data_IF_668894657218
#
_entry.id   IF_668894657218
#
_cell.length_a   1.000
_cell.length_b   1.000
_cell.length_c   1.000
_cell.angle_alpha   90.00
_cell.angle_beta   90.00
_cell.angle_gamma   90.00
#
_symmetry.space_group_name_H-M   'P 1'
#
loop_
_entity.id
_entity.type
_entity.pdbx_description
1 polymer ?
#
# COMPACT_ATOMS: atom_id res chain seq x y z
N UNK A 1 -17.43 12.38 -13.28
CA UNK A 1 -17.69 10.85 -14.34
C UNK A 1 -16.40 10.02 -14.02
N UNK A 2 -16.29 9.13 -14.13
CA UNK A 2 -15.03 8.26 -14.18
C UNK A 2 -15.43 7.24 -15.48
N UNK A 3 -15.20 6.89 -16.16
CA UNK A 3 -14.99 5.71 -17.09
C UNK A 3 -13.84 5.06 -17.44
N UNK A 4 -13.78 3.68 -17.70
CA UNK A 4 -12.67 3.21 -17.73
C UNK A 4 -13.17 1.74 -18.76
N UNK A 5 -12.23 1.61 -19.24
CA UNK A 5 -12.27 1.07 -20.72
C UNK A 5 -11.17 -0.73 -20.26
N UNK A 6 -11.74 -1.79 -19.80
CA UNK A 6 -10.67 -2.75 -18.86
C UNK A 6 -9.60 -3.40 -20.47
N UNK A 7 -10.82 -3.25 -21.21
CA UNK A 7 -9.69 -3.83 -22.19
C UNK A 7 -8.63 -3.40 -22.54
N UNK A 8 -8.60 -1.60 -22.44
CA UNK A 8 -6.89 -0.63 -22.62
C UNK A 8 -6.31 -0.93 -21.42
N UNK A 9 -6.76 -1.51 -19.92
CA UNK A 9 -5.75 -2.03 -18.93
C UNK A 9 -5.28 -3.51 -18.95
N UNK A 10 -5.90 -3.88 -19.52
CA UNK A 10 -5.63 -5.49 -20.31
C UNK A 10 -4.53 -5.66 -20.97
N UNK A 11 -4.44 -4.62 -22.31
CA UNK A 11 -3.54 -4.38 -22.90
C UNK A 11 -2.14 -3.88 -22.76
N UNK A 12 -1.98 -3.23 -21.13
CA UNK A 12 -1.49 -2.14 -20.39
C UNK A 12 0.23 -3.16 -19.95
N UNK A 13 1.02 -2.83 -19.75
CA UNK A 13 2.25 -3.55 -19.11
C UNK A 13 1.97 -3.86 -17.57
N UNK A 14 1.60 -5.27 -17.46
CA UNK A 14 0.96 -5.90 -15.90
C UNK A 14 1.79 -5.14 -14.78
N UNK A 15 2.61 -3.84 -14.90
CA UNK A 15 3.11 -3.32 -13.64
C UNK A 15 2.22 -2.44 -13.30
N UNK A 16 1.63 -2.05 -13.93
CA UNK A 16 0.63 -0.56 -13.65
C UNK A 16 -0.70 -1.54 -13.14
N UNK A 17 -0.95 -2.63 -13.19
CA UNK A 17 -1.73 -3.25 -12.52
C UNK A 17 -1.61 -3.81 -11.18
N UNK A 18 -0.18 -3.96 -11.14
CA UNK A 18 0.23 -4.51 -9.85
C UNK A 18 0.64 -3.24 -8.66
N UNK A 19 1.02 -1.89 -9.61
CA UNK A 19 1.01 -0.60 -8.75
C UNK A 19 -0.45 -0.60 -8.36
N UNK A 20 -0.67 -0.63 -8.86
CA UNK A 20 -2.89 -0.08 -8.75
C UNK A 20 -3.02 -0.95 -7.42
N UNK A 21 -2.85 -1.93 -7.31
CA UNK A 21 -3.55 -2.74 -6.51
C UNK A 21 -2.45 -2.87 -4.95
N UNK A 22 -1.34 -2.48 -5.02
CA UNK A 22 -0.45 -1.75 -3.92
C UNK A 22 -0.70 -0.23 -3.66
N UNK A 23 -1.17 0.56 -4.15
CA UNK A 23 -1.74 1.45 -3.95
C UNK A 23 -2.75 1.87 -3.38
N UNK A 24 -3.85 1.35 -3.86
CA UNK A 24 -5.12 1.39 -3.31
C UNK A 24 -5.52 -0.24 -2.10
N UNK A 25 -5.03 -1.14 -1.88
CA UNK A 25 -4.54 -1.52 -0.64
C UNK A 25 -3.75 -0.73 0.40
N UNK A 26 -3.75 0.55 0.28
CA UNK A 26 -2.79 1.70 1.63
C UNK A 26 -4.19 2.33 2.34
N UNK A 27 -5.41 2.33 1.24
CA UNK A 27 -6.71 3.53 0.92
C UNK A 27 -7.29 2.44 3.02
N UNK A 28 -7.14 1.34 2.70
CA UNK A 28 -8.05 0.51 4.10
C UNK A 28 -6.78 0.50 4.83
N UNK A 29 -5.61 0.64 5.09
CA UNK A 29 -4.44 -0.04 6.20
C UNK A 29 -4.20 1.37 6.75
N UNK A 30 -3.78 2.82 5.66
CA UNK A 30 -4.12 3.77 5.93
C UNK A 30 -5.47 4.36 6.98
N UNK A 31 -6.43 4.49 6.49
CA UNK A 31 -7.61 4.67 7.10
C UNK A 31 -7.52 4.36 8.10
N UNK A 32 -8.36 2.72 8.16
CA UNK A 32 -7.95 2.47 9.89
C UNK A 32 -7.23 3.08 10.82
N UNK A 33 -6.46 3.49 10.73
CA UNK A 33 -5.31 3.97 11.40
C UNK A 33 -5.72 5.59 11.64
N UNK A 34 -6.26 6.43 11.04
CA UNK A 34 -6.61 7.36 10.98
C UNK A 34 -7.84 8.33 11.54
N UNK A 35 -8.82 6.94 11.64
CA UNK A 35 -10.18 7.07 11.91
C UNK A 35 -10.73 5.59 13.00
N UNK A 36 -9.73 6.20 14.22
CA UNK A 36 -10.18 4.75 15.42
C UNK A 36 -11.18 4.24 15.60
N UNK A 37 -11.67 5.61 15.92
CA UNK A 37 -13.41 5.56 16.21
C UNK A 37 -14.50 6.30 14.97
N UNK A 38 -14.55 5.66 13.56
CA UNK A 38 -15.00 5.58 12.71
C UNK A 38 -16.70 6.15 12.95
N UNK A 39 -17.38 5.55 13.66
CA UNK A 39 -18.75 6.04 14.40
C UNK A 39 -18.96 7.49 14.67
N UNK A 40 -17.58 8.13 15.01
CA UNK A 40 -17.97 9.41 15.68
C UNK A 40 -17.71 10.45 14.74
N UNK A 41 -17.80 9.95 12.80
CA UNK A 41 -17.05 10.66 12.23
C UNK A 41 -18.20 10.82 10.86
N UNK A 42 -18.43 11.74 10.25
CA UNK A 42 -19.18 12.00 9.43
C UNK A 42 -19.70 11.11 8.54
N UNK A 43 -21.14 10.58 7.84
CA UNK A 43 -21.28 9.98 7.54
C UNK A 43 -20.56 9.30 5.96
N UNK A 44 -20.47 10.69 5.57
CA UNK A 44 -19.69 10.34 3.79
C UNK A 44 -18.23 9.55 4.50
N UNK A 45 -17.16 9.99 5.63
CA UNK A 45 -15.92 9.56 5.66
C UNK A 45 -16.58 7.97 6.36
N UNK A 46 -17.15 7.83 7.00
CA UNK A 46 -17.55 6.06 7.53
C UNK A 46 -17.90 5.38 6.47
N UNK A 47 -19.04 5.56 5.23
CA UNK A 47 -18.96 5.13 3.66
C UNK A 47 -17.52 5.17 3.40
N UNK A 48 -16.68 5.37 2.97
CA UNK A 48 -15.32 6.03 2.66
C UNK A 48 -14.76 4.64 2.64
N UNK A 49 -14.66 4.66 4.59
CA UNK A 49 -14.16 3.67 5.05
C UNK A 49 -14.93 2.14 4.54
N UNK A 50 -15.91 2.11 4.82
CA UNK A 50 -16.37 0.74 4.77
C UNK A 50 -16.17 0.34 3.44
N UNK A 51 -16.20 1.87 2.01
CA UNK A 51 -15.37 0.94 0.71
C UNK A 51 -14.43 0.58 0.90
N UNK A 52 -13.66 1.35 1.01
CA UNK A 52 -11.96 0.88 1.89
C UNK A 52 -12.02 -0.45 1.95
N UNK A 53 -12.24 -1.42 3.30
CA UNK A 53 -12.65 -2.46 3.19
C UNK A 53 -13.38 -3.50 2.14
N UNK A 54 -14.20 -3.11 1.57
CA UNK A 54 -14.68 -3.63 0.34
C UNK A 54 -13.72 -3.93 -0.66
N UNK A 55 -13.01 -2.76 -0.75
CA UNK A 55 -12.34 -2.67 -1.91
C UNK A 55 -10.80 -3.78 -1.52
N UNK A 56 -10.43 -3.50 -0.02
CA UNK A 56 -9.17 -4.06 0.53
C UNK A 56 -9.52 -5.85 -0.24
N UNK A 57 -10.87 -6.06 0.50
CA UNK A 57 -11.14 -7.90 0.69
C UNK A 57 -11.12 -8.20 -0.80
N UNK A 58 -11.62 -7.61 -2.04
CA UNK A 58 -11.71 -7.72 -3.47
C UNK A 58 -10.24 -7.95 -3.81
N UNK A 59 -9.44 -7.24 -3.64
CA UNK A 59 -7.74 -6.78 -3.67
C UNK A 59 -7.59 -8.08 -3.57
N UNK A 60 -7.68 -8.68 -1.50
CA UNK A 60 -7.03 -9.78 -1.61
C UNK A 60 -7.32 -10.97 -2.17
N UNK A 61 -8.69 -11.38 -2.33
CA UNK A 61 -9.26 -12.45 -2.92
C UNK A 61 -8.76 -12.61 -4.27
N UNK A 62 -8.76 -11.35 -5.26
CA UNK A 62 -9.01 -11.70 -6.47
C UNK A 62 -7.91 -11.33 -7.76
N UNK A 63 -6.60 -10.43 -6.88
CA UNK A 63 -5.50 -9.80 -7.29
C UNK A 63 -4.74 -10.98 -8.48
N UNK A 64 -4.42 -12.12 -7.26
CA UNK A 64 -3.85 -13.06 -8.17
C UNK A 64 -4.50 -13.32 -9.44
N UNK A 65 -5.60 -13.95 -9.40
CA UNK A 65 -6.54 -14.33 -10.58
C UNK A 65 -6.26 -13.18 -11.89
N UNK A 66 -6.60 -11.58 -11.13
CA UNK A 66 -6.76 -10.76 -12.26
C UNK A 66 -5.01 -10.61 -12.78
N UNK A 67 -4.17 -10.59 -12.50
CA UNK A 67 -2.78 -10.24 -12.68
C UNK A 67 -2.66 -11.73 -13.27
N UNK A 68 -3.11 -13.12 -13.18
CA UNK A 68 -2.58 -14.30 -14.33
C UNK A 68 -3.33 -13.89 -15.28
N UNK A 69 -4.71 -13.40 -15.66
CA UNK A 69 -5.83 -13.13 -16.54
C UNK A 69 -5.70 -11.75 -17.73
N UNK A 70 -4.74 -11.18 -16.96
CA UNK A 70 -3.78 -9.91 -17.52
C UNK A 70 -2.75 -10.46 -18.49
N UNK A 71 -1.81 -11.59 -17.63
CA UNK A 71 -1.09 -12.54 -18.22
C UNK A 71 -1.52 -13.20 -19.66
N UNK A 72 -2.81 -13.90 -19.71
CA UNK A 72 -3.38 -14.37 -20.36
C UNK A 72 -4.18 -14.46 -21.49
N UNK A 73 -4.21 -12.42 -20.87
CA UNK A 73 -5.44 -11.85 -22.28
C UNK A 73 -6.55 -11.97 -21.95
N UNK A 74 -7.34 -12.42 -20.86
CA UNK A 74 -8.75 -12.56 -20.29
C UNK A 74 -9.17 -11.88 -19.50
N UNK A 75 -10.39 -11.82 -20.35
CA UNK A 75 -11.49 -10.35 -19.68
C UNK A 75 -12.20 -11.39 -19.33
N UNK A 76 -11.97 -11.48 -17.52
CA UNK A 76 -12.69 -12.35 -16.85
C UNK A 76 -13.67 -11.04 -15.83
N UNK A 77 -14.23 -11.52 -15.40
CA UNK A 77 -14.93 -11.07 -14.05
C UNK A 77 -13.84 -10.32 -12.92
N UNK A 78 -13.11 -11.41 -12.40
CA UNK A 78 -11.97 -11.09 -11.77
C UNK A 78 -11.11 -9.72 -11.95
N UNK A 79 -10.62 -9.86 -13.25
CA UNK A 79 -9.81 -8.85 -13.56
C UNK A 79 -10.74 -7.41 -13.82
N UNK A 80 -12.33 -7.37 -14.14
CA UNK A 80 -13.18 -6.17 -14.21
C UNK A 80 -12.71 -5.84 -12.98
N UNK A 81 -13.27 -6.61 -12.13
CA UNK A 81 -13.49 -6.02 -10.30
C UNK A 81 -12.49 -5.57 -10.01
N UNK A 82 -10.99 -6.24 -10.38
CA UNK A 82 -9.77 -5.18 -9.51
C UNK A 82 -9.80 -3.88 -10.41
N UNK A 83 -10.37 -3.70 -11.43
CA UNK A 83 -9.43 -2.48 -12.46
C UNK A 83 -10.37 -1.58 -11.43
N UNK A 84 -11.91 -1.84 -11.56
CA UNK A 84 -12.90 -1.10 -10.62
C UNK A 84 -12.72 -0.68 -9.20
N UNK A 85 -12.02 -1.90 -8.87
CA UNK A 85 -11.58 -1.72 -7.37
C UNK A 85 -10.60 -0.35 -7.42
N UNK A 86 -9.57 -0.21 -8.06
CA UNK A 86 -8.17 0.14 -8.56
C UNK A 86 -8.70 1.90 -8.97
N UNK A 87 -9.56 1.85 -9.69
CA UNK A 87 -9.74 3.17 -9.99
C UNK A 87 -11.18 3.75 -10.16
N UNK A 88 -12.07 2.75 -10.02
CA UNK A 88 -13.38 3.90 -9.39
C UNK A 88 -13.80 4.01 -7.68
N UNK A 89 -13.56 2.44 -6.99
CA UNK A 89 -13.30 2.27 -5.76
C UNK A 89 -11.80 3.02 -5.03
N UNK A 90 -11.11 3.59 -5.48
CA UNK A 90 -10.04 4.03 -5.25
C UNK A 90 -10.20 5.38 -4.92
N UNK A 91 -10.87 6.32 -6.25
CA UNK A 91 -11.41 7.00 -6.61
C UNK A 91 -12.72 7.97 -4.92
N UNK A 92 -13.33 6.67 -5.11
CA UNK A 92 -14.32 6.91 -4.13
C UNK A 92 -14.29 6.97 -3.00
N UNK A 93 -13.28 6.26 -2.57
CA UNK A 93 -12.94 5.99 -0.81
C UNK A 93 -11.78 7.64 -0.51
N UNK A 94 -10.88 8.29 -1.56
CA UNK A 94 -10.71 9.11 -1.44
C UNK A 94 -11.37 10.59 -1.22
N UNK A 95 -12.47 10.25 -2.52
CA UNK A 95 -13.52 11.47 -2.25
C UNK A 95 -14.38 11.83 -1.48
N UNK A 96 -14.94 10.51 -0.56
CA UNK A 96 -15.62 10.44 0.42
C UNK A 96 -15.31 10.35 1.81
N UNK A 97 -13.62 10.18 1.82
CA UNK A 97 -12.92 9.80 3.26
C UNK A 97 -12.47 11.07 4.02
N UNK A 98 -12.36 12.30 3.01
CA UNK A 98 -11.80 13.55 3.19
C UNK A 98 -10.20 13.28 3.54
N UNK A 99 -10.07 14.07 5.00
CA UNK A 99 -8.61 14.00 5.62
C UNK A 99 -8.41 12.25 6.21
N UNK A 100 -9.15 11.12 6.36
CA UNK A 100 -9.84 10.38 7.39
C UNK A 100 -9.04 9.33 6.02
N UNK A 101 -8.97 9.24 4.96
CA UNK A 101 -9.24 8.04 4.20
C UNK A 101 -7.44 8.01 2.43
N UNK A 102 -6.83 9.37 3.52
CA UNK A 102 -5.70 10.11 2.92
C UNK A 102 -4.17 9.51 3.15
N UNK A 103 -3.13 9.36 3.57
CA UNK A 103 -2.02 9.03 3.81
C UNK A 103 -1.91 8.64 5.53
N UNK A 104 -0.78 7.87 5.40
CA UNK A 104 -0.66 7.35 7.03
C UNK A 104 0.90 6.97 6.70
N UNK A 105 1.44 6.06 7.73
CA UNK A 105 3.14 5.54 7.44
C UNK A 105 3.49 4.91 5.75
N UNK A 106 2.40 4.10 5.04
CA UNK A 106 2.72 3.22 4.05
C UNK A 106 3.16 4.62 3.18
N UNK A 107 2.55 5.54 3.07
CA UNK A 107 2.74 7.03 1.64
C UNK A 107 4.18 7.35 2.74
N UNK A 108 4.99 7.54 4.01
CA UNK A 108 5.55 8.18 4.18
C UNK A 108 6.98 7.38 4.18
N UNK A 109 6.70 6.28 4.36
CA UNK A 109 7.46 5.43 4.00
C UNK A 109 8.16 4.81 2.46
N UNK A 110 6.96 5.09 1.37
CA UNK A 110 6.93 5.89 0.24
C UNK A 110 7.94 6.89 -0.31
N UNK A 111 7.60 7.90 0.59
CA UNK A 111 8.48 9.10 0.35
C UNK A 111 10.32 8.92 0.88
N UNK A 112 10.10 8.29 1.73
CA UNK A 112 11.36 7.95 2.29
C UNK A 112 12.31 7.28 0.78
N UNK A 113 11.44 5.88 0.87
CA UNK A 113 12.08 5.88 -0.51
C UNK A 113 12.54 5.85 -2.07
N UNK A 114 11.61 7.41 -2.35
CA UNK A 114 11.98 8.18 -3.58
C UNK A 114 13.46 8.83 -3.19
N UNK A 115 14.00 9.01 -2.18
CA UNK A 115 15.23 10.14 -2.22
C UNK A 115 16.08 8.86 -2.46
N UNK A 116 16.27 7.39 -2.81
CA UNK A 116 17.36 6.18 -2.83
C UNK A 116 17.05 6.29 -4.73
N UNK A 117 17.75 7.15 -5.57
CA UNK A 117 17.67 6.92 -7.29
C UNK A 117 17.53 5.70 -7.52
N UNK A 118 18.44 4.95 -7.35
CA UNK A 118 17.93 3.02 -7.85
C UNK A 118 16.73 2.89 -7.53
N UNK A 119 15.99 3.44 -6.50
CA UNK A 119 14.24 3.30 -6.44
C UNK A 119 13.68 3.96 -7.50
N UNK A 120 13.71 4.92 -8.32
CA UNK A 120 13.11 5.57 -9.44
C UNK A 120 12.33 4.92 -10.39
N UNK A 121 12.59 3.82 -10.70
CA UNK A 121 12.04 2.55 -11.52
C UNK A 121 10.87 2.00 -11.03
N UNK A 122 10.41 1.83 -9.64
CA UNK A 122 9.96 1.24 -9.46
C UNK A 122 8.42 2.24 -9.19
N UNK A 123 7.28 1.61 -9.71
CA UNK A 123 6.19 2.16 -9.73
C UNK A 123 5.68 2.70 -8.28
N UNK A 124 4.81 3.81 -8.48
CA UNK A 124 4.22 4.19 -6.74
C UNK A 124 3.69 3.46 -5.68
N UNK A 125 2.78 2.37 -6.07
CA UNK A 125 2.04 1.94 -5.82
C UNK A 125 2.98 0.62 -5.06
N UNK A 126 3.75 0.57 -6.05
CA UNK A 126 4.99 -0.67 -5.75
C UNK A 126 6.04 -0.35 -4.36
N UNK A 127 6.33 0.75 -4.17
CA UNK A 127 6.72 1.37 -3.05
C UNK A 127 5.94 1.39 -1.86
N UNK A 128 4.38 1.88 -2.43
CA UNK A 128 3.34 2.06 -1.25
C UNK A 128 3.06 0.87 -0.94
N UNK A 129 3.15 -0.53 -1.19
CA UNK A 129 2.97 -1.46 -0.89
C UNK A 129 4.35 -1.71 0.33
N UNK A 130 5.43 -1.90 -0.06
CA UNK A 130 6.15 -2.45 1.22
C UNK A 130 5.86 -1.23 2.22
N UNK A 131 5.60 -0.04 2.02
CA UNK A 131 5.17 0.81 3.48
C UNK A 131 4.28 0.22 3.93
N UNK A 132 3.18 -0.46 3.32
CA UNK A 132 2.13 -0.72 4.48
C UNK A 132 2.82 -2.13 5.35
N UNK A 133 3.61 -2.72 4.71
CA UNK A 133 4.44 -4.00 5.81
C UNK A 133 4.70 -3.27 7.51
N UNK A 134 5.82 -1.96 6.35
CA UNK A 134 6.22 -1.52 7.73
C UNK A 134 5.61 -0.48 8.39
N UNK A 135 4.22 -0.34 7.90
CA UNK A 135 3.25 0.42 8.79
C UNK A 135 3.06 -0.71 9.66
N UNK A 136 2.48 -1.96 8.96
CA UNK A 136 1.73 -3.16 10.12
C UNK A 136 3.19 -3.99 10.88
N UNK A 137 4.34 -3.52 10.82
CA UNK A 137 5.47 -3.09 11.69
C UNK A 137 5.61 -2.56 13.01
N UNK A 138 5.15 -1.02 12.81
CA UNK A 138 5.11 -0.70 13.44
C UNK A 138 4.35 -0.49 14.59
N UNK A 139 2.70 -0.97 14.18
CA UNK A 139 1.98 -1.22 14.99
C UNK A 139 2.26 -2.55 15.37
N UNK A 140 2.61 -3.12 15.33
CA UNK A 140 2.70 -4.26 16.04
C UNK A 140 1.59 -5.55 16.01
N UNK A 141 1.13 -5.54 14.55
CA UNK A 141 -0.14 -5.95 13.98
C UNK A 141 0.57 -7.12 13.13
N UNK A 142 1.23 -8.26 13.61
CA UNK A 142 1.58 -9.39 12.74
C UNK A 142 0.84 -10.98 12.22
N UNK A 143 -0.08 -10.21 12.50
CA UNK A 143 -1.77 -11.38 11.70
C UNK A 143 -1.36 -10.46 10.33
N UNK A 144 -1.67 -8.95 10.44
CA UNK A 144 -1.83 -8.54 9.11
C UNK A 144 -0.65 -8.36 8.93
N UNK A 145 0.95 -8.24 8.91
CA UNK A 145 2.00 -8.18 8.10
C UNK A 145 2.10 -10.17 8.06
N UNK A 146 1.89 -11.34 8.11
CA UNK A 146 1.21 -12.52 8.07
C UNK A 146 1.23 -12.49 6.40
N UNK A 147 -0.32 -11.65 6.79
CA UNK A 147 -1.08 -11.91 5.50
C UNK A 147 -1.03 -11.34 4.47
N UNK A 148 -0.64 -10.01 4.53
CA UNK A 148 -0.10 -9.15 3.29
C UNK A 148 1.01 -9.83 2.30
N UNK A 149 2.52 -10.65 3.61
CA UNK A 149 3.42 -10.93 3.06
C UNK A 149 2.79 -12.38 1.95
N UNK A 150 1.86 -13.08 2.74
CA UNK A 150 1.81 -14.43 1.87
C UNK A 150 0.61 -13.62 0.45
N UNK A 151 0.04 -12.78 0.64
CA UNK A 151 -0.54 -12.50 -0.67
C UNK A 151 0.80 -11.43 -1.89
N UNK A 152 1.56 -11.09 -1.22
CA UNK A 152 2.17 -9.90 -2.03
C UNK A 152 3.17 -10.85 -2.53
N UNK A 153 3.51 -11.78 -2.00
CA UNK A 153 4.14 -13.37 -2.67
C UNK A 153 3.69 -13.91 -3.61
N UNK A 154 2.19 -14.30 -3.63
CA UNK A 154 1.51 -14.62 -4.64
C UNK A 154 1.77 -13.24 -5.93
N UNK A 155 1.21 -12.12 -5.48
CA UNK A 155 0.97 -11.17 -6.74
C UNK A 155 2.27 -11.18 -6.98
N UNK A 156 3.68 -11.38 -6.43
CA UNK A 156 4.86 -10.61 -7.02
C UNK A 156 4.88 -9.29 -6.50
N UNK A 157 4.22 -8.75 -5.53
CA UNK A 157 4.63 -7.46 -4.72
C UNK A 157 5.45 -7.69 -3.80
N UNK A 158 6.76 -6.36 -3.60
CA UNK A 158 8.15 -6.57 -2.84
C UNK A 158 7.05 -6.78 -1.32
N UNK A 159 8.33 -7.69 -0.94
CA UNK A 159 8.32 -7.65 0.87
C UNK A 159 9.56 -7.41 1.28
N UNK A 160 10.37 -7.51 0.57
CA UNK A 160 11.83 -6.83 1.38
C UNK A 160 12.14 -5.71 0.59
N UNK A 161 13.44 -4.87 1.25
CA UNK A 161 13.61 -3.79 0.73
C UNK A 161 15.37 -4.01 -0.67
N UNK A 162 15.52 -5.43 -0.43
CA UNK A 162 15.74 -6.07 -1.80
C UNK A 162 15.57 -6.14 -3.32
N UNK A 163 14.58 -6.40 -3.03
CA UNK A 163 13.47 -6.83 -4.24
C UNK A 163 12.84 -4.87 -4.70
N UNK A 164 13.28 -4.17 -3.77
CA UNK A 164 13.63 -2.98 -4.18
C UNK A 164 14.74 -1.93 -4.73
N UNK A 165 15.74 -2.45 -4.50
CA UNK A 165 16.99 -2.49 -5.09
C UNK A 165 18.15 -1.66 -3.54
N UNK A 166 17.15 -1.86 -2.39
CA UNK A 166 17.90 -1.34 -1.42
C UNK A 166 18.49 -2.37 -0.49
N UNK A 167 19.49 -2.30 -0.10
CA UNK A 167 20.30 -3.11 0.49
C UNK A 167 20.23 -2.82 2.38
N UNK A 168 19.29 -3.20 3.42
CA UNK A 168 18.95 -3.10 4.56
C UNK A 168 20.13 -3.21 4.95
N UNK A 169 21.50 -3.54 4.86
CA UNK A 169 22.77 -3.24 5.58
C UNK A 169 23.53 -2.19 5.19
N UNK A 170 22.93 -1.44 4.38
CA UNK A 170 23.36 -0.46 3.73
C UNK A 170 22.70 1.68 4.65
N UNK A 171 23.65 1.07 5.86
CA UNK A 171 23.08 2.31 6.39
C UNK A 171 23.18 3.15 6.50
N UNK A 172 23.76 4.26 5.71
CA UNK A 172 23.92 5.33 4.49
C UNK A 172 22.83 5.49 3.90
N UNK A 173 22.07 4.59 3.53
CA UNK A 173 20.77 5.00 2.55
C UNK A 173 19.44 4.61 3.48
N UNK A 174 20.05 3.50 4.45
CA UNK A 174 18.65 3.35 5.42
C UNK A 174 18.52 4.79 6.27
N UNK A 175 19.99 5.48 6.73
CA UNK A 175 20.01 6.29 7.33
C UNK A 175 18.78 7.59 7.11
N UNK A 176 19.04 7.61 5.14
CA UNK A 176 18.48 9.17 4.35
C UNK A 176 17.06 8.75 4.30
N UNK A 177 16.55 7.54 4.34
CA UNK A 177 15.31 7.10 3.73
C UNK A 177 14.35 7.49 5.51
N UNK A 178 14.93 6.74 6.42
CA UNK A 178 14.37 7.33 8.01
C UNK A 178 14.34 8.79 8.06
N UNK A 179 15.61 9.22 7.64
CA UNK A 179 15.21 11.02 7.88
C UNK A 179 14.43 11.85 6.98
N UNK A 180 14.07 11.06 5.52
CA UNK A 180 13.14 11.36 5.05
C UNK A 180 11.75 11.38 5.45
N UNK A 181 11.14 9.72 5.61
CA UNK A 181 10.76 9.38 6.17
C UNK A 181 9.68 10.25 7.71
N UNK A 182 10.55 10.46 7.95
CA UNK A 182 10.30 11.18 9.60
C UNK A 182 10.38 12.52 9.59
N UNK A 183 10.70 13.33 8.42
CA UNK A 183 10.81 14.80 8.14
C UNK A 183 8.91 15.07 9.20
N UNK A 184 8.82 16.13 10.17
CA UNK A 184 7.43 16.86 10.63
C UNK A 184 6.78 17.21 9.95
N UNK A 185 7.03 16.80 8.48
CA UNK A 185 5.79 17.33 7.66
C UNK A 185 5.14 16.03 7.49
N UNK A 186 5.54 15.00 7.26
CA UNK A 186 5.32 13.50 6.78
C UNK A 186 3.66 13.01 7.32
N UNK A 187 3.32 12.37 6.65
CA UNK A 187 2.17 11.72 6.98
C UNK A 187 2.06 10.37 8.10
N UNK A 188 3.80 9.84 8.48
CA UNK A 188 3.76 8.95 9.63
C UNK A 188 3.36 9.07 10.90
N UNK A 189 3.45 10.78 11.24
CA UNK A 189 3.10 11.15 12.53
C UNK A 189 1.87 11.12 13.06
N UNK A 190 0.71 10.48 12.47
CA UNK A 190 -0.64 10.20 12.72
C UNK A 190 -0.60 8.86 13.56
N UNK A 191 -0.23 7.74 12.85
CA UNK A 191 0.16 6.47 13.75
C UNK A 191 0.25 6.86 15.33
N UNK A 192 -0.98 5.98 15.95
CA UNK A 192 -0.67 6.14 17.78
C UNK A 192 0.66 5.66 18.12
N UNK A 193 1.92 5.66 17.66
CA UNK A 193 2.94 4.93 18.13
C UNK A 193 4.53 6.01 18.38
N UNK A 194 4.90 6.03 19.27
CA UNK A 194 6.45 6.60 19.38
C UNK A 194 7.43 6.55 18.52
N UNK A 195 7.47 8.05 17.63
CA UNK A 195 8.67 7.44 16.64
C UNK A 195 9.56 8.08 16.25
N UNK A 196 10.75 7.46 16.05
CA UNK A 196 12.14 7.95 16.14
C UNK A 196 12.82 7.03 15.23
N UNK A 197 13.92 7.06 14.64
CA UNK A 197 14.63 6.93 13.94
C UNK A 197 15.36 5.25 14.47
N UNK A 198 15.26 4.72 15.37
CA UNK A 198 15.52 3.57 16.14
C UNK A 198 14.35 2.40 16.14
N UNK A 199 13.08 3.53 16.09
CA UNK A 199 11.75 2.77 15.76
C UNK A 199 11.39 2.27 14.33
N UNK A 200 11.52 3.29 13.59
CA UNK A 200 11.28 2.83 12.42
C UNK A 200 12.54 1.60 11.38
N UNK A 201 13.73 2.12 12.01
CA UNK A 201 15.15 1.32 11.85
C UNK A 201 14.77 -0.34 12.27
N UNK A 202 13.90 -0.41 13.34
CA UNK A 202 13.45 -1.75 14.15
C UNK A 202 12.00 -2.25 13.04
N UNK A 203 11.30 -1.87 12.70
CA UNK A 203 10.22 -2.02 11.63
C UNK A 203 11.15 -2.27 10.42
N UNK A 204 11.58 -1.66 9.54
CA UNK A 204 12.23 -2.11 8.25
C UNK A 204 12.86 -3.55 8.74
N UNK A 205 13.77 -4.03 9.73
CA UNK A 205 14.57 -4.89 10.45
C UNK A 205 13.43 -6.21 10.57
N UNK A 206 12.19 -5.75 11.20
CA UNK A 206 11.20 -6.88 11.37
C UNK A 206 10.80 -7.32 10.42
N UNK A 207 10.37 -6.22 9.34
CA UNK A 207 10.04 -6.29 7.90
C UNK A 207 11.16 -7.54 7.38
N UNK A 208 12.12 -7.47 6.82
CA UNK A 208 12.81 -7.86 6.00
C UNK A 208 13.60 -9.15 6.94
N UNK A 209 13.25 -9.76 8.38
CA UNK A 209 13.13 -10.49 8.53
C UNK A 209 12.06 -11.26 9.40
N UNK A 210 10.90 -11.39 8.30
CA UNK A 210 9.41 -11.71 8.87
C UNK A 210 9.27 -12.87 7.70
N UNK A 211 9.16 -14.21 8.30
CA UNK A 211 8.65 -15.33 7.22
C UNK A 211 7.36 -15.41 7.95
N UNK A 212 6.91 -15.31 6.71
CA UNK A 212 5.01 -15.99 6.57
C UNK A 212 5.36 -17.01 6.70
#
# INVERSE_FOLDING_TARGET
>A
MVLVEPEIILNAPQEYLLAGIGDTLAKWYEAVVLAPQPETLPLTVRLGINNAQAIRDVLLNSSEQALADQQNQQLTQSFCDVVDAIIAGGGMVGGLGDRFTRVAAAHAVHNGLTVLPQTEKFLHGTKVAYGILVQSALLGQDDVLAQLTGAYQRFHLPTTLAELEVDINNQVEIDKMIAHTLRPVESIHYLPVTLTPGTLRAAFEKVESFKA
#
